data_IF_465008427483
#
_entry.id   IF_465008427483
#
_cell.length_a   1.000
_cell.length_b   1.000
_cell.length_c   1.000
_cell.angle_alpha   90.00
_cell.angle_beta   90.00
_cell.angle_gamma   90.00
#
_symmetry.space_group_name_H-M   'P 1'
#
loop_
_entity.id
_entity.type
_entity.pdbx_description
1 polymer ?
#
# COMPACT_ATOMS: atom_id res chain seq x y z
N UNK A 1 35.45 17.08 32.21
CA UNK A 1 34.83 17.76 31.65
C UNK A 1 34.63 18.01 29.93
N UNK A 2 36.02 18.08 29.09
CA UNK A 2 35.76 17.79 27.67
C UNK A 2 35.62 16.72 27.32
N UNK A 3 36.01 15.08 27.90
CA UNK A 3 35.79 13.68 27.95
C UNK A 3 34.58 13.44 27.67
N UNK A 4 33.54 14.17 28.42
CA UNK A 4 32.02 14.02 28.33
C UNK A 4 31.53 14.60 27.52
N UNK A 5 31.86 15.86 27.03
CA UNK A 5 31.27 16.79 26.36
C UNK A 5 31.76 16.08 24.83
N UNK A 6 32.74 15.50 24.19
CA UNK A 6 33.43 14.81 23.31
C UNK A 6 32.94 13.71 22.95
N UNK A 7 32.52 13.09 23.82
CA UNK A 7 31.53 11.49 23.77
C UNK A 7 29.69 11.99 23.61
N UNK A 8 29.25 12.71 24.27
CA UNK A 8 28.00 13.21 24.00
C UNK A 8 28.05 13.58 22.28
N UNK A 9 29.00 14.72 21.52
CA UNK A 9 29.00 14.74 20.77
C UNK A 9 29.17 14.19 19.52
N UNK A 10 30.12 12.98 19.81
CA UNK A 10 30.21 11.61 18.69
C UNK A 10 28.97 11.04 19.29
N UNK A 11 28.42 10.40 20.01
CA UNK A 11 26.99 9.75 19.88
C UNK A 11 25.64 10.66 19.30
N UNK A 12 26.34 11.94 19.50
CA UNK A 12 25.11 12.68 18.84
C UNK A 12 25.29 12.81 16.83
N UNK A 13 26.28 12.69 16.47
CA UNK A 13 26.84 12.84 15.13
C UNK A 13 26.71 11.60 14.94
N UNK A 14 26.47 10.44 16.03
CA UNK A 14 26.59 8.71 15.25
C UNK A 14 25.03 8.44 15.14
N UNK A 15 24.40 9.25 15.99
CA UNK A 15 22.82 9.30 16.12
C UNK A 15 22.16 10.16 14.55
N UNK A 16 22.68 11.22 14.27
CA UNK A 16 22.55 12.05 12.93
C UNK A 16 22.67 10.84 12.29
N UNK A 17 23.94 10.61 11.50
CA UNK A 17 24.47 9.54 10.47
C UNK A 17 23.36 8.61 10.35
N UNK A 18 23.23 7.92 11.58
CA UNK A 18 22.46 6.74 11.59
C UNK A 18 20.79 7.01 11.44
N UNK A 19 20.38 7.85 11.11
CA UNK A 19 18.95 8.60 11.23
C UNK A 19 18.53 9.19 9.46
N UNK A 20 20.39 9.99 9.25
CA UNK A 20 20.38 9.83 7.96
C UNK A 20 20.28 8.69 7.11
N UNK A 21 21.42 7.75 7.81
CA UNK A 21 21.46 6.74 6.83
C UNK A 21 19.92 5.71 6.66
N UNK A 22 18.93 5.99 7.97
CA UNK A 22 17.62 5.04 7.43
C UNK A 22 16.44 5.83 6.79
N UNK A 23 16.89 7.33 6.30
CA UNK A 23 16.14 8.14 5.71
C UNK A 23 16.28 7.73 4.38
N UNK A 24 17.93 7.71 4.02
CA UNK A 24 17.91 7.37 2.69
C UNK A 24 17.66 6.19 1.88
N UNK A 25 18.63 5.18 2.58
CA UNK A 25 17.67 3.47 2.75
C UNK A 25 16.27 3.33 2.45
N UNK A 26 15.57 3.93 3.52
CA UNK A 26 14.29 3.72 3.35
C UNK A 26 12.99 4.81 2.61
N UNK A 27 13.38 5.85 2.10
CA UNK A 27 12.87 6.89 1.71
C UNK A 27 13.17 7.35 0.02
N UNK A 28 14.49 7.46 -0.13
CA UNK A 28 14.89 7.63 -1.32
C UNK A 28 14.27 6.57 -2.36
N UNK A 29 13.79 7.40 -3.50
CA UNK A 29 13.83 6.08 -4.75
C UNK A 29 15.19 5.69 -4.85
N UNK A 30 14.85 3.93 -5.09
CA UNK A 30 15.83 3.51 -6.12
C UNK A 30 15.52 3.35 -7.33
N UNK A 31 16.60 2.67 -8.41
CA UNK A 31 16.73 2.69 -9.64
C UNK A 31 15.45 1.28 -9.79
N UNK A 32 14.26 1.28 -10.28
CA UNK A 32 12.92 0.38 -10.66
C UNK A 32 14.27 -1.19 -11.00
N UNK A 33 14.02 -2.04 -10.56
CA UNK A 33 14.71 -3.34 -10.94
C UNK A 33 13.34 -3.36 -12.15
N UNK A 34 13.90 -4.16 -13.60
CA UNK A 34 13.30 -4.32 -14.01
C UNK A 34 12.00 -5.85 -13.76
N UNK A 35 11.20 -5.39 -13.91
CA UNK A 35 9.79 -5.73 -12.88
C UNK A 35 9.81 -6.99 -13.83
N UNK A 36 10.24 -8.34 -13.77
CA UNK A 36 9.88 -9.54 -14.10
C UNK A 36 11.31 -10.02 -13.88
N UNK A 37 12.64 -9.66 -12.80
CA UNK A 37 13.70 -10.39 -13.28
C UNK A 37 12.70 -11.52 -12.10
N UNK A 38 13.28 -12.61 -12.88
CA UNK A 38 13.22 -13.84 -12.21
C UNK A 38 13.75 -14.43 -10.72
N UNK A 39 14.85 -14.26 -11.03
CA UNK A 39 15.87 -13.99 -9.93
C UNK A 39 15.67 -13.54 -8.44
N UNK A 40 15.41 -11.96 -8.74
CA UNK A 40 14.57 -11.20 -7.64
C UNK A 40 12.83 -12.20 -6.98
N UNK A 41 12.69 -12.00 -7.64
CA UNK A 41 11.15 -12.04 -7.73
C UNK A 41 11.05 -13.90 -6.75
N UNK A 42 11.92 -14.69 -7.53
CA UNK A 42 12.05 -16.24 -6.90
C UNK A 42 12.79 -16.00 -5.10
N UNK A 43 13.05 -14.98 -4.90
CA UNK A 43 13.73 -14.44 -3.18
C UNK A 43 12.86 -14.16 -2.44
N UNK A 44 11.75 -13.82 -2.71
CA UNK A 44 10.11 -12.93 -2.20
C UNK A 44 9.53 -14.03 -2.12
N UNK A 45 8.52 -13.77 -0.87
CA UNK A 45 7.44 -14.36 -1.48
C UNK A 45 6.60 -15.12 -2.22
N UNK A 46 6.75 -13.94 -3.16
CA UNK A 46 6.09 -14.36 -4.42
C UNK A 46 6.95 -15.24 -5.47
N UNK A 47 8.01 -15.86 -5.28
CA UNK A 47 8.72 -16.38 -5.92
C UNK A 47 8.43 -18.24 -6.61
N UNK A 48 7.34 -18.17 -5.82
CA UNK A 48 6.78 -20.23 -6.28
C UNK A 48 5.73 -19.37 -7.55
N UNK A 49 5.14 -18.14 -7.30
CA UNK A 49 4.19 -17.78 -8.00
C UNK A 49 4.67 -16.67 -9.49
N UNK A 50 5.96 -16.65 -9.50
CA UNK A 50 6.49 -16.43 -10.62
C UNK A 50 5.65 -16.56 -12.27
N UNK A 51 5.74 -17.40 -12.75
CA UNK A 51 4.78 -18.26 -13.60
C UNK A 51 3.13 -17.28 -14.03
N UNK A 52 2.61 -17.26 -12.62
CA UNK A 52 1.25 -16.40 -13.19
C UNK A 52 1.26 -14.96 -12.72
N UNK A 53 2.37 -14.27 -11.98
CA UNK A 53 3.21 -13.34 -12.32
C UNK A 53 2.84 -12.72 -13.94
N UNK A 54 4.13 -13.59 -14.04
CA UNK A 54 4.18 -13.41 -16.26
C UNK A 54 3.01 -13.69 -16.91
N UNK A 55 1.70 -14.58 -16.57
CA UNK A 55 1.26 -14.46 -16.94
C UNK A 55 -0.08 -13.25 -17.01
N UNK A 56 -0.17 -12.83 -16.03
CA UNK A 56 -0.62 -11.47 -15.59
C UNK A 56 -0.38 -9.97 -16.84
N UNK A 57 0.83 -9.80 -17.19
CA UNK A 57 1.73 -9.09 -18.07
C UNK A 57 0.98 -9.10 -19.40
N UNK A 58 0.56 -10.61 -19.64
CA UNK A 58 -0.17 -10.86 -21.07
C UNK A 58 -1.45 -11.01 -20.70
N UNK A 59 -2.10 -10.89 -19.36
CA UNK A 59 -3.33 -10.40 -19.55
C UNK A 59 -3.37 -9.40 -19.49
N UNK A 60 -2.96 -8.20 -18.97
CA UNK A 60 -3.51 -7.02 -19.58
C UNK A 60 -3.14 -6.78 -21.27
N UNK A 61 -2.10 -7.26 -22.17
CA UNK A 61 -2.02 -7.04 -23.20
C UNK A 61 -3.52 -7.45 -23.94
N UNK A 62 -4.32 -8.48 -23.61
CA UNK A 62 -5.36 -9.15 -23.93
C UNK A 62 -6.47 -8.39 -24.08
N UNK A 63 -6.55 -7.51 -22.37
CA UNK A 63 -7.59 -6.60 -21.94
C UNK A 63 -7.52 -5.24 -22.42
N UNK A 64 -6.99 -4.91 -23.48
CA UNK A 64 -6.34 -3.37 -24.17
C UNK A 64 -6.27 -2.10 -22.27
N UNK A 65 -5.23 -3.02 -21.89
CA UNK A 65 -5.15 -1.78 -20.56
C UNK A 65 -4.47 -0.65 -21.26
N UNK A 66 -5.07 0.32 -21.03
CA UNK A 66 -4.46 1.52 -21.57
C UNK A 66 -3.40 2.50 -20.33
N UNK A 67 -2.25 3.22 -21.04
CA UNK A 67 -1.99 3.68 -19.82
C UNK A 67 -2.87 5.20 -19.66
N UNK A 68 -2.73 5.51 -18.82
CA UNK A 68 -3.17 7.16 -17.76
C UNK A 68 -2.60 7.63 -17.03
N UNK A 69 -2.49 9.09 -17.12
CA UNK A 69 -1.65 10.22 -16.19
C UNK A 69 -2.31 11.06 -15.93
N UNK A 70 -2.42 11.64 -14.57
CA UNK A 70 -2.45 12.28 -13.62
C UNK A 70 -1.40 13.25 -13.25
N UNK A 71 -1.49 14.63 -12.83
CA UNK A 71 -0.42 15.33 -11.88
C UNK A 71 -1.29 14.96 -10.55
N UNK A 72 -0.04 15.17 -9.91
CA UNK A 72 -0.62 15.15 -8.17
C UNK A 72 -0.82 16.62 -7.52
N UNK A 73 -0.98 16.80 -6.52
CA UNK A 73 -1.06 18.16 -6.25
C UNK A 73 0.27 18.96 -5.67
N UNK A 74 1.08 18.24 -5.87
CA UNK A 74 2.56 18.54 -5.76
C UNK A 74 3.11 18.72 -6.71
N UNK A 75 2.74 18.58 -7.71
CA UNK A 75 3.05 18.55 -9.20
C UNK A 75 3.86 17.69 -10.08
N UNK A 76 3.83 16.60 -10.03
CA UNK A 76 4.17 14.79 -10.22
C UNK A 76 3.39 14.36 -11.01
N UNK A 77 4.20 13.73 -11.91
CA UNK A 77 3.46 13.10 -13.55
C UNK A 77 3.23 11.56 -12.68
N UNK A 78 2.29 11.06 -12.59
CA UNK A 78 1.39 9.98 -12.05
C UNK A 78 1.24 9.04 -13.18
N UNK A 79 1.69 7.67 -13.03
CA UNK A 79 1.23 6.42 -14.31
C UNK A 79 0.15 5.76 -13.59
N UNK A 80 -0.54 5.44 -14.30
CA UNK A 80 -1.52 3.72 -13.83
C UNK A 80 -2.21 3.63 -14.98
N UNK A 81 -2.65 2.34 -14.63
CA UNK A 81 -3.12 1.58 -16.11
C UNK A 81 -5.11 1.44 -15.84
N UNK A 82 -5.71 1.88 -17.03
CA UNK A 82 -7.14 1.32 -16.98
C UNK A 82 -7.84 0.52 -17.51
N UNK A 83 -8.02 -0.70 -17.03
CA UNK A 83 -8.80 -1.69 -17.59
C UNK A 83 -10.27 -1.88 -17.61
N UNK A 84 -10.71 -1.09 -18.59
CA UNK A 84 -12.22 -1.30 -18.45
C UNK A 84 -13.32 -2.78 -18.82
N UNK A 85 -13.87 -3.14 -17.93
CA UNK A 85 -14.94 -4.27 -17.91
C UNK A 85 -15.63 -3.84 -19.44
N UNK A 86 -16.82 -4.82 -19.97
CA UNK A 86 -17.62 -4.96 -20.90
C UNK A 86 -18.91 -4.10 -20.25
N UNK A 87 -19.26 -4.38 -19.19
CA UNK A 87 -20.53 -4.25 -18.20
C UNK A 87 -20.26 -4.20 -16.95
N UNK A 88 -19.68 -2.76 -16.72
CA UNK A 88 -19.25 -2.22 -15.27
C UNK A 88 -19.86 -2.03 -14.31
N UNK A 89 -19.90 -2.63 -13.36
CA UNK A 89 -20.95 -3.06 -11.78
C UNK A 89 -19.87 -1.85 -11.29
N UNK A 90 -18.73 -1.44 -10.72
CA UNK A 90 -17.90 -0.87 -10.31
C UNK A 90 -16.42 -1.03 -10.93
N UNK A 91 -15.70 0.25 -10.18
CA UNK A 91 -14.38 0.09 -10.23
C UNK A 91 -13.82 -0.39 -9.03
N UNK A 92 -12.45 -0.72 -9.00
CA UNK A 92 -11.50 -1.33 -8.22
C UNK A 92 -10.11 -0.34 -8.02
N UNK A 93 -10.14 0.76 -7.64
CA UNK A 93 -9.00 1.73 -7.13
C UNK A 93 -7.88 0.88 -6.36
N UNK A 94 -6.48 0.25 -7.10
CA UNK A 94 -5.63 -0.17 -6.53
C UNK A 94 -4.28 0.39 -6.39
N UNK A 95 -3.55 0.17 -4.60
CA UNK A 95 -2.77 0.32 -4.75
C UNK A 95 -1.67 -0.55 -4.05
N UNK A 96 -0.29 -0.67 -4.81
CA UNK A 96 0.76 -1.75 -4.50
C UNK A 96 1.40 -1.32 -3.45
N UNK A 97 2.22 -2.49 -2.96
CA UNK A 97 3.43 -2.69 -2.00
C UNK A 97 4.33 -1.60 -2.18
N UNK A 98 5.14 -1.04 -0.64
CA UNK A 98 6.75 -0.84 -0.93
C UNK A 98 7.58 -1.38 -1.83
N UNK A 99 8.14 -0.39 -3.14
CA UNK A 99 8.90 -1.02 -3.82
C UNK A 99 8.64 -2.23 -4.39
N UNK A 100 7.31 -2.30 -4.61
CA UNK A 100 6.57 -3.51 -5.50
C UNK A 100 6.13 -2.74 -6.97
N UNK A 101 5.25 -3.67 -7.70
CA UNK A 101 5.00 -3.42 -8.71
C UNK A 101 3.54 -3.62 -8.93
N UNK A 102 2.35 -2.99 -9.55
CA UNK A 102 1.25 -3.75 -9.71
C UNK A 102 0.98 -4.84 -10.22
N UNK A 103 1.64 -5.53 -10.83
CA UNK A 103 2.06 -7.10 -11.62
C UNK A 103 2.15 -8.10 -10.23
N UNK A 104 3.06 -7.41 -9.54
CA UNK A 104 3.50 -8.18 -8.67
C UNK A 104 2.47 -8.65 -7.47
N UNK A 105 2.07 -7.34 -6.88
CA UNK A 105 0.99 -7.76 -5.80
C UNK A 105 -0.37 -8.57 -6.38
N UNK A 106 -0.50 -7.19 -7.65
CA UNK A 106 -2.19 -7.52 -8.41
C UNK A 106 -2.55 -8.62 -9.32
N UNK A 107 -1.54 -9.33 -10.00
CA UNK A 107 -1.53 -9.62 -11.52
C UNK A 107 -2.74 -10.64 -11.39
N UNK A 108 -2.27 -11.52 -10.36
CA UNK A 108 -3.05 -12.60 -9.77
C UNK A 108 -4.49 -12.56 -9.70
N UNK A 109 -5.21 -11.19 -9.10
CA UNK A 109 -6.01 -11.03 -8.68
C UNK A 109 -6.72 -10.01 -10.05
N UNK A 110 -6.15 -9.44 -10.95
CA UNK A 110 -6.75 -9.13 -11.98
C UNK A 110 -8.01 -9.42 -12.84
N UNK A 111 -7.53 -10.93 -13.32
CA UNK A 111 -8.57 -11.65 -13.50
C UNK A 111 -10.26 -12.01 -13.04
N UNK A 112 -9.53 -11.96 -11.78
CA UNK A 112 -10.50 -12.39 -10.63
C UNK A 112 -11.79 -10.96 -10.61
N UNK A 113 -11.30 -9.79 -9.77
CA UNK A 113 -12.17 -8.52 -10.43
C UNK A 113 -12.43 -8.43 -11.56
N UNK A 114 -12.24 -8.48 -12.77
CA UNK A 114 -12.70 -8.08 -14.05
C UNK A 114 -13.83 -9.02 -14.33
N UNK A 115 -13.45 -10.79 -13.58
CA UNK A 115 -14.72 -11.61 -13.86
C UNK A 115 -15.78 -11.26 -13.17
N UNK A 116 -15.81 -10.15 -12.07
CA UNK A 116 -16.37 -9.75 -11.08
C UNK A 116 -17.42 -8.81 -12.31
N UNK A 117 -17.19 -8.02 -13.16
CA UNK A 117 -17.22 -7.05 -13.96
C UNK A 117 -16.86 -5.54 -13.56
N UNK A 118 -15.79 -5.77 -12.58
CA UNK A 118 -15.10 -4.41 -12.24
C UNK A 118 -14.05 -3.72 -13.16
N UNK A 119 -14.30 -2.46 -13.73
CA UNK A 119 -13.09 -2.07 -14.20
C UNK A 119 -11.75 -2.02 -12.76
N UNK A 120 -11.14 -1.60 -13.78
CA UNK A 120 -9.70 -1.85 -13.14
C UNK A 120 -8.67 -0.46 -12.87
N UNK A 121 -8.86 0.28 -12.18
CA UNK A 121 -7.64 1.72 -12.06
C UNK A 121 -6.41 1.15 -11.36
N UNK A 122 -5.13 1.23 -12.06
CA UNK A 122 -4.24 0.51 -11.37
C UNK A 122 -2.92 1.88 -11.39
N UNK A 123 -2.48 2.36 -10.56
CA UNK A 123 -1.78 3.47 -10.08
C UNK A 123 -0.49 2.78 -10.09
N UNK A 124 0.32 3.36 -10.43
CA UNK A 124 1.85 2.79 -10.13
C UNK A 124 1.76 3.97 -9.20
N UNK A 125 2.25 3.98 -7.74
CA UNK A 125 2.06 5.05 -6.80
C UNK A 125 3.37 6.17 -6.99
N UNK A 126 3.50 6.91 -6.39
CA UNK A 126 4.88 7.90 -6.64
C UNK A 126 6.35 6.96 -6.10
N UNK A 127 7.17 7.43 -6.81
CA UNK A 127 8.43 6.64 -7.34
C UNK A 127 8.57 5.16 -7.32
N UNK A 128 7.76 4.86 -7.79
CA UNK A 128 7.33 3.32 -8.87
C UNK A 128 6.80 3.54 -10.54
N UNK A 129 8.03 2.49 -11.23
CA UNK A 129 7.34 2.42 -12.41
C UNK A 129 7.86 3.67 -13.76
N UNK A 130 6.93 3.95 -13.87
CA UNK A 130 6.43 4.94 -14.86
C UNK A 130 6.23 6.39 -13.78
N UNK A 131 5.67 6.49 -12.42
CA UNK A 131 5.33 7.60 -11.96
C UNK A 131 6.74 8.29 -11.46
N UNK A 132 6.36 9.58 -11.33
CA UNK A 132 7.85 10.51 -11.14
C UNK A 132 7.77 10.50 -9.34
N UNK A 133 8.54 11.11 -8.83
CA UNK A 133 9.57 11.41 -7.44
C UNK A 133 10.56 10.88 -6.89
N UNK A 134 10.89 11.26 -6.08
CA UNK A 134 11.87 11.01 -5.50
C UNK A 134 12.03 10.68 -3.95
N UNK A 135 11.15 10.40 -3.34
CA UNK A 135 11.07 9.78 -1.94
C UNK A 135 9.30 9.11 -1.69
N UNK A 136 9.35 7.87 -1.52
CA UNK A 136 8.85 6.88 -0.64
C UNK A 136 8.07 7.66 0.57
N UNK A 137 6.72 7.45 0.97
CA UNK A 137 6.71 8.57 2.11
C UNK A 137 5.42 7.48 3.28
N UNK A 138 5.97 6.18 2.74
CA UNK A 138 4.91 4.77 3.20
C UNK A 138 3.54 5.26 3.42
N UNK A 139 2.83 5.51 2.54
CA UNK A 139 1.24 6.13 2.26
C UNK A 139 0.89 7.13 3.08
N UNK A 140 1.86 7.94 3.26
CA UNK A 140 1.71 9.67 3.80
C UNK A 140 1.13 10.36 2.60
N UNK A 141 2.12 10.58 1.76
CA UNK A 141 1.63 11.40 0.60
C UNK A 141 0.90 10.43 -0.56
N UNK A 142 1.10 9.62 -0.83
CA UNK A 142 0.64 8.56 -1.26
C UNK A 142 -0.85 8.45 -1.09
N UNK A 143 -1.28 8.39 0.13
CA UNK A 143 -2.90 8.87 0.23
C UNK A 143 -3.63 9.93 -0.37
N UNK A 144 -2.84 10.76 -0.21
CA UNK A 144 -2.80 12.35 -1.33
C UNK A 144 -2.93 12.02 -3.13
N UNK A 145 -1.91 11.35 -3.25
CA UNK A 145 -1.92 10.45 -4.87
C UNK A 145 -3.25 10.08 -5.19
N UNK A 146 -3.73 9.02 -4.27
CA UNK A 146 -4.75 7.93 -4.52
C UNK A 146 -6.56 9.17 -4.20
N UNK A 147 -6.56 10.34 -3.67
CA UNK A 147 -7.18 11.23 -4.01
C UNK A 147 -7.37 11.78 -4.61
N UNK A 148 -5.97 12.38 -5.55
CA UNK A 148 -6.12 13.07 -7.17
C UNK A 148 -7.23 11.59 -8.31
N UNK A 149 -6.48 10.39 -7.84
CA UNK A 149 -6.97 9.16 -8.70
C UNK A 149 -7.94 8.90 -8.38
N UNK A 150 -8.91 9.13 -7.31
CA UNK A 150 -10.48 9.52 -7.26
C UNK A 150 -11.02 10.70 -8.04
N UNK A 151 -10.58 11.44 -8.46
CA UNK A 151 -11.48 12.47 -9.23
C UNK A 151 -11.13 12.59 -10.27
N UNK A 152 -9.75 11.88 -10.77
CA UNK A 152 -9.36 11.31 -12.02
C UNK A 152 -10.67 10.72 -12.51
N UNK A 153 -11.00 9.48 -11.89
CA UNK A 153 -11.80 8.94 -12.04
C UNK A 153 -13.13 9.05 -12.44
N UNK A 154 -13.42 9.81 -11.26
CA UNK A 154 -15.46 10.27 -11.72
C UNK A 154 -14.87 10.96 -12.81
N UNK A 155 -14.35 12.07 -12.71
CA UNK A 155 -14.16 13.43 -13.86
C UNK A 155 -14.03 12.29 -15.35
N UNK A 156 -13.24 11.45 -15.42
CA UNK A 156 -12.90 10.75 -16.79
C UNK A 156 -14.00 9.58 -17.14
N UNK A 157 -14.50 8.81 -15.91
CA UNK A 157 -15.05 7.97 -16.37
C UNK A 157 -16.32 8.06 -15.86
N UNK A 158 -17.30 8.73 -15.10
CA UNK A 158 -17.96 9.02 -14.40
C UNK A 158 -17.87 8.03 -12.74
N UNK A 159 -18.98 8.45 -12.55
CA UNK A 159 -19.72 7.98 -10.73
C UNK A 159 -19.75 6.60 -10.39
N UNK A 160 -19.15 5.87 -11.11
CA UNK A 160 -19.11 4.12 -10.79
C UNK A 160 -18.68 4.01 -9.65
N UNK A 161 -19.37 2.84 -8.90
CA UNK A 161 -19.10 2.24 -7.43
C UNK A 161 -17.78 2.46 -7.26
N UNK A 162 -16.85 2.66 -6.53
CA UNK A 162 -15.55 2.61 -6.46
C UNK A 162 -15.44 1.64 -4.87
N UNK A 163 -14.79 0.88 -5.08
CA UNK A 163 -13.27 -0.07 -4.43
C UNK A 163 -12.55 0.39 -4.18
N UNK A 164 -11.75 0.71 -2.83
CA UNK A 164 -10.16 0.96 -2.96
C UNK A 164 -9.70 -0.23 -2.11
N UNK A 165 -8.33 -1.25 -2.88
CA UNK A 165 -7.84 -1.74 -2.38
C UNK A 165 -6.44 -1.89 -2.76
N UNK A 166 -5.95 -2.11 -1.03
CA UNK A 166 -4.29 -2.37 -1.38
C UNK A 166 -3.25 -3.58 -0.73
N UNK A 167 -2.34 -3.32 -1.15
CA UNK A 167 -1.62 -4.45 -0.17
C UNK A 167 -0.17 -4.07 0.34
N UNK A 168 -0.14 -3.84 1.51
CA UNK A 168 1.08 -3.53 2.31
C UNK A 168 1.10 -2.10 2.75
N UNK A 169 1.66 -1.49 2.02
CA UNK A 169 1.85 0.14 2.16
C UNK A 169 0.85 0.72 1.02
N UNK A 170 0.63 -0.03 0.06
CA UNK A 170 -0.74 0.11 -0.71
C UNK A 170 -1.85 -0.11 0.76
N UNK A 171 -2.39 -0.89 1.47
CA UNK A 171 -3.23 -1.56 2.13
C UNK A 171 -3.41 0.01 3.76
N UNK A 172 -2.10 0.20 3.80
CA UNK A 172 -2.05 1.55 4.76
C UNK A 172 -2.39 2.66 4.22
N UNK A 173 -1.79 2.58 2.86
CA UNK A 173 -2.18 3.94 1.94
C UNK A 173 -3.72 4.14 1.97
N UNK A 174 -4.52 2.96 1.61
CA UNK A 174 -6.26 3.32 1.54
C UNK A 174 -6.51 3.31 2.42
N UNK A 175 -6.11 2.87 3.95
CA UNK A 175 -6.55 3.07 5.19
C UNK A 175 -6.53 4.40 5.28
N UNK A 176 -5.42 5.46 5.53
CA UNK A 176 -5.40 6.77 5.53
C UNK A 176 -6.21 7.64 5.19
N UNK A 177 -6.98 7.09 3.90
CA UNK A 177 -8.06 7.90 3.65
C UNK A 177 -9.24 7.66 3.97
N UNK A 178 -9.42 6.92 5.02
CA UNK A 178 -10.78 6.50 5.51
C UNK A 178 -11.58 7.64 6.43
N UNK A 179 -10.74 8.11 6.95
CA UNK A 179 -11.02 9.78 7.55
C UNK A 179 -11.14 11.33 6.53
N UNK A 180 -10.45 10.69 5.41
CA UNK A 180 -11.14 11.92 4.42
C UNK A 180 -12.63 12.27 4.57
N UNK A 181 -12.83 13.00 3.63
CA UNK A 181 -13.99 13.51 2.97
C UNK A 181 -13.78 13.08 1.65
N UNK A 182 -14.31 11.35 1.20
CA UNK A 182 -14.09 10.71 0.28
C UNK A 182 -15.36 11.04 -0.85
N UNK A 183 -15.44 11.41 -2.57
CA UNK A 183 -16.41 10.80 -3.09
C UNK A 183 -17.59 9.62 -2.55
N UNK A 184 -18.82 10.20 -2.87
CA UNK A 184 -19.90 9.13 -2.20
C UNK A 184 -20.22 8.17 -3.39
N UNK A 185 -19.50 7.70 -3.88
CA UNK A 185 -19.16 6.74 -4.95
C UNK A 185 -18.11 5.58 -4.35
N UNK A 186 -17.88 5.97 -3.63
CA UNK A 186 -16.48 5.66 -2.20
C UNK A 186 -16.90 4.40 -1.34
N UNK A 187 -17.57 2.96 -2.24
CA UNK A 187 -18.09 2.29 -1.00
C UNK A 187 -17.41 1.44 0.24
N UNK A 188 -15.96 0.99 -0.40
CA UNK A 188 -15.33 0.48 0.86
C UNK A 188 -13.76 -0.22 0.55
N UNK A 189 -13.11 -0.43 1.91
CA UNK A 189 -11.80 -0.69 1.22
C UNK A 189 -11.56 -2.11 1.92
N UNK A 190 -10.71 -2.73 1.08
CA UNK A 190 -10.13 -4.17 1.06
C UNK A 190 -8.83 -3.50 0.92
N UNK A 191 -8.44 -4.08 2.25
CA UNK A 191 -6.79 -3.86 2.63
C UNK A 191 -6.14 -5.21 3.27
N UNK A 192 -5.19 -5.70 2.69
CA UNK A 192 -3.93 -7.07 2.76
C UNK A 192 -2.88 -6.69 3.41
N UNK A 193 -2.38 -7.19 4.55
CA UNK A 193 -0.93 -6.86 5.17
C UNK A 193 -0.20 -5.51 5.58
N UNK A 194 -1.61 -4.46 5.52
CA UNK A 194 -1.34 -2.77 5.75
C UNK A 194 -0.35 -3.23 7.55
N UNK A 195 0.49 -1.86 7.13
CA UNK A 195 0.82 -1.66 8.68
C UNK A 195 0.33 -0.26 9.69
N UNK A 196 0.31 -0.12 10.56
CA UNK A 196 -0.29 1.14 11.23
C UNK A 196 0.01 2.14 11.21
N UNK A 197 1.75 2.45 11.06
CA UNK A 197 1.67 4.20 10.80
C UNK A 197 3.23 3.67 9.98
N UNK A 198 4.07 4.75 9.13
CA UNK A 198 5.71 4.83 9.04
C UNK A 198 6.55 4.26 10.25
N UNK A 199 5.80 4.78 11.11
CA UNK A 199 6.78 4.82 12.63
C UNK A 199 7.43 3.74 13.06
N UNK A 200 5.86 2.84 13.25
CA UNK A 200 5.90 1.54 13.67
C UNK A 200 6.55 0.33 12.86
N UNK A 201 5.99 0.77 11.62
CA UNK A 201 6.46 -0.27 10.30
C UNK A 201 8.10 -0.45 10.49
N UNK A 202 8.53 1.03 10.51
CA UNK A 202 10.25 1.28 10.58
C UNK A 202 10.47 0.91 11.92
N UNK A 203 10.08 0.99 13.28
CA UNK A 203 10.57 0.41 14.49
C UNK A 203 10.59 -0.66 14.43
N UNK A 204 10.05 -1.49 13.84
CA UNK A 204 9.88 -3.10 13.75
C UNK A 204 11.14 -3.45 13.07
N UNK A 205 11.45 -2.91 11.47
CA UNK A 205 12.28 -3.33 11.07
C UNK A 205 13.84 -3.02 11.25
N UNK A 206 13.50 -2.06 12.25
CA UNK A 206 15.09 -1.03 12.61
C UNK A 206 15.36 -2.39 13.92
N UNK A 207 14.19 -2.74 15.07
CA UNK A 207 14.44 -4.10 16.14
C UNK A 207 15.04 -5.07 15.30
N UNK A 208 14.50 -5.39 13.93
CA UNK A 208 14.50 -6.84 13.81
C UNK A 208 16.07 -6.87 12.90
N UNK A 209 16.60 -5.79 12.29
CA UNK A 209 17.84 -5.76 11.82
C UNK A 209 19.30 -5.55 12.79
N UNK A 210 18.93 -4.26 13.87
CA UNK A 210 19.76 -3.64 14.37
C UNK A 210 19.71 -4.21 15.80
N UNK A 211 18.59 -4.69 16.42
CA UNK A 211 18.39 -5.03 17.49
C UNK A 211 18.65 -4.59 18.67
N UNK A 212 18.74 -3.01 18.43
CA UNK A 212 18.72 -1.91 19.45
C UNK A 212 17.20 -1.19 19.25
N UNK A 213 17.18 -0.22 20.76
CA UNK A 213 15.69 0.54 20.24
C UNK A 213 15.89 1.81 18.89
N UNK A 214 14.70 1.79 18.50
CA UNK A 214 14.72 2.13 17.13
C UNK A 214 14.57 3.38 17.34
N UNK A 215 13.79 4.36 18.42
CA UNK A 215 13.71 5.65 18.75
C UNK A 215 14.47 6.77 18.74
N UNK A 216 15.57 6.17 19.28
CA UNK A 216 16.60 7.51 18.85
C UNK A 216 16.97 7.81 17.64
N UNK A 217 17.16 7.13 17.00
CA UNK A 217 17.48 6.78 15.44
C UNK A 217 16.20 7.97 14.61
N UNK A 218 15.44 6.95 14.60
CA UNK A 218 13.61 6.97 14.29
C UNK A 218 13.53 8.60 14.48
N UNK A 219 13.36 9.54 15.50
CA UNK A 219 13.28 10.79 15.82
C UNK A 219 14.18 11.61 14.63
N UNK A 220 15.43 11.10 14.56
CA UNK A 220 16.00 11.80 13.70
C UNK A 220 15.43 11.91 12.19
N UNK A 221 15.47 10.60 12.05
CA UNK A 221 15.14 9.68 10.63
C UNK A 221 13.64 11.24 10.20
N UNK A 222 12.64 11.09 11.29
CA UNK A 222 11.36 12.08 11.50
C UNK A 222 11.50 13.20 10.90
N UNK A 223 12.96 14.03 11.94
CA UNK A 223 13.11 15.15 11.52
C UNK A 223 13.53 15.51 10.02
N UNK A 224 13.98 14.68 9.64
CA UNK A 224 14.41 14.52 7.84
C UNK A 224 13.82 14.65 7.03
N UNK A 225 12.51 13.58 7.15
CA UNK A 225 11.87 13.74 6.28
C UNK A 225 10.68 14.78 6.93
N UNK A 226 10.81 15.27 7.61
CA UNK A 226 9.75 16.47 7.86
C UNK A 226 10.34 17.87 7.02
N UNK A 227 11.80 17.95 7.32
CA UNK A 227 12.31 19.39 6.87
C UNK A 227 12.66 18.78 5.14
N UNK A 228 13.08 17.88 4.42
CA UNK A 228 13.26 17.03 3.08
C UNK A 228 12.54 17.29 2.22
N UNK A 229 11.15 16.51 3.21
CA UNK A 229 10.46 15.92 2.28
C UNK A 229 8.77 16.73 2.75
N UNK A 230 8.48 17.09 3.84
CA UNK A 230 7.35 17.75 3.87
C UNK A 230 6.73 16.82 4.75
N UNK A 231 6.57 15.62 5.39
CA UNK A 231 6.02 14.14 5.93
C UNK A 231 6.72 13.90 7.01
N UNK A 232 5.86 13.63 7.79
CA UNK A 232 6.41 12.61 9.37
C UNK A 232 6.16 11.28 9.74
N UNK A 233 6.79 10.61 10.17
CA UNK A 233 6.73 9.41 10.23
C UNK A 233 5.30 8.65 10.91
N UNK A 234 4.87 9.50 11.86
CA UNK A 234 3.36 9.68 12.92
C UNK A 234 2.61 10.20 12.20
N UNK A 235 2.59 10.83 11.47
CA UNK A 235 1.41 12.19 10.86
C UNK A 235 0.38 10.86 10.03
N UNK A 236 0.35 10.18 9.43
CA UNK A 236 -0.78 9.22 9.60
C UNK A 236 -0.75 8.06 10.40
N UNK A 237 -1.93 7.13 10.78
CA UNK A 237 -2.37 6.18 11.54
C UNK A 237 -3.17 5.37 10.98
N UNK A 238 -2.89 4.12 10.55
CA UNK A 238 -4.71 3.56 10.32
C UNK A 238 -5.52 3.23 11.74
N UNK A 239 -4.73 3.14 12.63
CA UNK A 239 -5.68 3.05 14.07
C UNK A 239 -6.69 4.25 14.04
N UNK A 240 -6.13 5.40 13.85
CA UNK A 240 -6.86 6.85 14.18
C UNK A 240 -7.60 6.78 12.68
N UNK A 241 -7.32 6.64 11.95
CA UNK A 241 -8.32 7.10 10.73
C UNK A 241 -9.27 5.72 10.45
N UNK A 242 -9.17 4.98 10.73
CA UNK A 242 -9.98 4.14 11.35
C UNK A 242 -11.25 3.84 12.59
N UNK A 243 -10.64 4.48 12.97
CA UNK A 243 -11.68 5.35 14.28
C UNK A 243 -12.76 6.39 14.04
N UNK A 244 -12.48 7.30 12.98
CA UNK A 244 -12.82 8.28 12.88
C UNK A 244 -13.77 7.78 11.38
N UNK A 245 -13.93 6.67 10.54
CA UNK A 245 -14.25 6.41 9.32
C UNK A 245 -15.90 5.51 10.06
N UNK A 246 -16.78 5.94 8.83
CA UNK A 246 -17.83 4.41 8.84
C UNK A 246 -17.65 4.14 7.48
N UNK A 247 -16.80 4.00 6.79
CA UNK A 247 -16.51 3.14 5.01
C UNK A 247 -16.62 1.94 5.67
N UNK A 248 -17.53 0.91 4.93
CA UNK A 248 -17.10 -0.41 5.38
C UNK A 248 -15.59 -1.01 4.70
N UNK A 249 -14.80 -2.10 6.03
CA UNK A 249 -13.60 -2.04 5.60
C UNK A 249 -13.28 -3.77 5.62
N UNK A 250 -12.67 -4.23 4.98
CA UNK A 250 -12.69 -5.48 4.68
C UNK A 250 -10.65 -5.89 4.86
N UNK A 251 -10.74 -6.00 6.28
CA UNK A 251 -9.22 -6.50 6.33
C UNK A 251 -8.45 -7.86 6.20
N UNK A 252 -7.13 -7.66 5.73
CA UNK A 252 -6.76 -9.33 5.34
C UNK A 252 -5.29 -9.52 6.16
N UNK A 253 -4.67 -10.46 6.72
CA UNK A 253 -3.31 -10.56 6.62
C UNK A 253 -3.11 -12.52 7.03
N UNK A 254 -1.87 -12.30 6.27
CA UNK A 254 -1.32 -14.14 6.46
C UNK A 254 -0.81 -13.91 8.07
N UNK A 255 -1.32 -15.12 8.77
CA UNK A 255 -0.69 -15.45 9.92
C UNK A 255 1.00 -15.67 10.17
N UNK A 256 1.51 -15.75 9.04
CA UNK A 256 3.03 -16.19 9.19
C UNK A 256 3.80 -15.14 8.10
N UNK A 257 3.14 -13.59 8.15
CA UNK A 257 3.66 -12.68 7.90
C UNK A 257 5.20 -11.98 7.99
N UNK A 258 6.53 -12.95 7.54
CA UNK A 258 7.64 -12.52 8.24
C UNK A 258 8.22 -10.98 7.99
N UNK A 259 7.46 -10.21 7.18
CA UNK A 259 7.66 -8.57 7.37
C UNK A 259 6.81 -7.68 8.20
N UNK A 260 5.47 -7.69 7.73
CA UNK A 260 4.43 -6.73 8.76
C UNK A 260 3.90 -7.82 9.65
N UNK A 261 3.91 -7.11 10.71
CA UNK A 261 3.42 -7.89 12.46
C UNK A 261 2.37 -8.15 12.15
N UNK A 262 1.21 -9.42 11.55
CA UNK A 262 -0.49 -9.55 11.66
C UNK A 262 -0.95 -8.74 12.55
N UNK A 263 -0.41 -8.60 13.96
CA UNK A 263 -0.86 -7.63 14.92
C UNK A 263 -0.96 -6.69 14.96
N UNK A 264 -0.57 -5.59 13.54
CA UNK A 264 -1.04 -4.31 13.58
C UNK A 264 -2.13 -4.52 12.54
N UNK A 265 -2.27 -5.11 11.91
CA UNK A 265 -3.89 -5.80 11.09
C UNK A 265 -4.84 -5.36 12.36
N UNK A 266 -4.77 -6.62 13.19
CA UNK A 266 -5.47 -6.69 14.43
C UNK A 266 -5.91 -5.38 14.97
N UNK A 267 -4.55 -4.56 14.97
CA UNK A 267 -5.04 -3.74 16.07
C UNK A 267 -5.94 -2.29 15.43
N UNK A 268 -5.60 -2.30 13.60
CA UNK A 268 -6.82 -1.01 12.71
C UNK A 268 -8.29 -2.19 12.80
N UNK A 269 -8.02 -3.47 12.91
CA UNK A 269 -9.46 -4.00 13.48
C UNK A 269 -10.06 -3.71 14.40
N UNK A 270 -9.77 -3.91 15.16
CA UNK A 270 -9.69 -3.49 17.12
C UNK A 270 -10.40 -1.67 16.73
N UNK A 271 -9.78 -1.03 16.03
CA UNK A 271 -10.03 0.61 16.13
C UNK A 271 -11.08 1.10 15.29
N UNK A 272 -11.17 0.23 14.30
CA UNK A 272 -12.45 0.24 13.36
C UNK A 272 -13.76 0.52 13.87
N UNK A 273 -14.39 1.67 13.44
CA UNK A 273 -15.71 2.02 14.51
C UNK A 273 -16.90 1.38 13.43
N UNK A 274 -16.38 1.61 12.22
CA UNK A 274 -17.80 1.18 10.67
C UNK A 274 -17.62 -0.42 10.86
N UNK A 275 -18.55 -0.74 9.83
CA UNK A 275 -18.66 -2.01 9.31
C UNK A 275 -17.40 -2.92 8.64
N UNK A 276 -17.05 -3.81 9.34
CA UNK A 276 -15.72 -4.13 9.58
C UNK A 276 -15.69 -5.88 9.18
N UNK A 277 -14.33 -6.47 8.40
CA UNK A 277 -14.51 -8.08 8.44
C UNK A 277 -12.98 -8.16 8.68
N UNK A 278 -12.52 -9.46 8.78
CA UNK A 278 -11.16 -9.81 9.15
C UNK A 278 -11.30 -11.35 8.38
N UNK A 279 -10.03 -11.67 7.89
CA UNK A 279 -10.00 -12.68 6.95
C UNK A 279 -8.17 -13.10 7.64
N UNK A 280 -7.83 -13.74 8.42
CA UNK A 280 -6.66 -14.29 9.14
C UNK A 280 -5.75 -15.11 8.31
N UNK A 281 -5.45 -15.44 6.98
CA UNK A 281 -4.98 -16.54 6.33
C UNK A 281 -4.29 -17.14 7.01
N UNK A 282 -4.46 -18.11 7.25
CA UNK A 282 -3.24 -19.59 7.98
C UNK A 282 -1.79 -19.91 7.38
N UNK A 283 -1.50 -20.03 7.68
CA UNK A 283 0.27 -19.97 7.12
C UNK A 283 0.69 -19.43 5.94
N UNK A 284 0.03 -17.97 5.28
CA UNK A 284 0.25 -17.36 4.89
C UNK A 284 1.48 -16.39 5.25
N UNK A 285 2.54 -16.02 4.48
CA UNK A 285 3.39 -14.83 4.64
C UNK A 285 3.35 -13.95 3.60
N UNK A 286 3.99 -12.64 4.04
CA UNK A 286 3.55 -10.76 3.52
C UNK A 286 3.34 -11.43 1.90
N UNK A 287 2.12 -10.79 1.78
CA UNK A 287 0.94 -10.11 0.35
C UNK A 287 0.88 -11.73 -0.09
N UNK A 288 0.38 -13.01 0.33
CA UNK A 288 0.22 -13.93 -0.34
C UNK A 288 -0.76 -14.38 0.25
N UNK A 289 -1.78 -13.88 0.95
CA UNK A 289 -3.25 -14.40 1.91
C UNK A 289 -3.98 -14.53 0.23
N UNK A 290 -4.25 -14.29 -0.73
CA UNK A 290 -4.88 -14.58 -1.89
C UNK A 290 -5.04 -15.75 -2.55
N UNK A 291 -3.28 -16.07 -2.17
CA UNK A 291 -3.00 -16.95 -3.24
C UNK A 291 -3.35 -18.50 -2.17
N UNK A 292 -3.06 -18.13 -1.02
CA UNK A 292 -3.04 -19.44 0.21
C UNK A 292 -4.54 -19.57 0.55
N UNK A 293 -4.91 -18.86 0.75
CA UNK A 293 -6.44 -18.70 1.50
C UNK A 293 -7.64 -17.97 0.16
N UNK A 294 -7.14 -19.00 -1.08
CA UNK A 294 -8.11 -18.00 -2.45
C UNK A 294 -9.51 -18.21 -1.99
N UNK A 295 -9.99 -19.13 -2.17
CA UNK A 295 -11.58 -19.56 -1.76
C UNK A 295 -12.37 -18.96 -0.70
N UNK A 296 -11.75 -18.59 0.52
CA UNK A 296 -12.10 -18.24 1.57
C UNK A 296 -11.87 -16.26 1.50
N UNK A 297 -10.56 -16.23 0.39
CA UNK A 297 -10.94 -15.00 0.47
C UNK A 297 -11.56 -14.28 -1.06
N UNK A 298 -11.77 -15.00 -1.60
CA UNK A 298 -12.97 -14.87 -2.92
C UNK A 298 -14.24 -14.78 -2.84
N UNK A 299 -14.52 -15.47 -1.57
CA UNK A 299 -16.19 -15.73 -1.24
C UNK A 299 -16.24 -14.40 -0.68
N UNK A 300 -15.67 -13.50 0.28
CA UNK A 300 -15.67 -13.07 1.47
C UNK A 300 -15.39 -11.53 0.31
N UNK A 301 -14.61 -11.10 -0.50
CA UNK A 301 -14.84 -10.35 -1.38
C UNK A 301 -15.98 -9.77 -2.28
N UNK A 302 -17.05 -11.43 -2.90
CA UNK A 302 -18.13 -11.37 -3.43
C UNK A 302 -19.03 -10.79 -2.58
N UNK A 303 -19.13 -11.21 -1.31
CA UNK A 303 -19.86 -11.13 -0.48
C UNK A 303 -20.02 -9.26 0.01
N UNK A 304 -18.57 -8.43 0.15
CA UNK A 304 -18.43 -7.73 0.23
C UNK A 304 -18.84 -6.62 -1.09
N UNK A 305 -18.37 -6.81 -2.46
CA UNK A 305 -18.58 -6.36 -2.99
C UNK A 305 -20.43 -6.37 -3.49
N UNK A 306 -20.97 -7.87 -3.04
CA UNK A 306 -22.81 -7.85 -3.59
C UNK A 306 -23.45 -6.85 -2.41
N UNK A 307 -22.80 -6.59 -0.82
CA UNK A 307 -23.29 -5.92 -0.37
C UNK A 307 -22.87 -4.75 -0.35
N UNK A 308 -21.67 -4.16 -0.94
CA UNK A 308 -21.61 -2.66 -1.24
C UNK A 308 -21.67 -1.61 -2.52
N UNK A 309 -22.17 -2.60 -3.66
CA UNK A 309 -21.89 -2.42 -4.81
C UNK A 309 -23.32 -3.10 -5.77
N UNK A 310 -23.91 -3.67 -4.85
CA UNK A 310 -24.55 -4.50 -5.92
C UNK A 310 -24.55 -5.87 -6.69
N UNK A 311 -25.61 -6.82 -6.55
CA UNK A 311 -25.06 -7.71 -7.62
C UNK A 311 -25.29 -8.01 -8.95
N UNK A 312 -24.12 -8.69 -9.52
CA UNK A 312 -24.00 -9.11 -10.60
C UNK A 312 -25.40 -9.34 -11.98
#
# INVERSE_FOLDING_TARGET
>A
MFAVVFALLAVFLLLVVSGAYVFVVACVRKKDLPWLVEEEIKKTSYGKYYNFIVSSDRWLKEHNAENVYITSDDGLKLHGLWIPAENPRGTVLFAHGYRSTMLVDFGLAFDYYHSQGMNLLVPEQRCHGLSEGTFITFGVKESEDMLCWLHYHNNTYGEYPLILSGLSMGASTMLYLADHELPHNVKGIIADCGFTSPWDILAVIFKRVIHLPAAPTLVITDLIARIVVGFGLKEKDTRRSLANSHLPVFMIHGTEDGFVPCEMTQQGYAACTGEKQLLLAEGADHGVSFLVAKERYTEIINDFLDQHIGKN
#
